data_IF_521106103864
#
_entry.id   IF_521106103864
#
_cell.length_a   1.000
_cell.length_b   1.000
_cell.length_c   1.000
_cell.angle_alpha   90.00
_cell.angle_beta   90.00
_cell.angle_gamma   90.00
#
_symmetry.space_group_name_H-M   'P 1'
#
loop_
_entity.id
_entity.type
_entity.pdbx_description
1 polymer ?
#
# COMPACT_ATOMS: atom_id res chain seq x y z
N UNK A 1 23.09 -18.34 5.88
CA UNK A 1 22.01 -17.66 6.59
C UNK A 1 22.87 -16.76 7.89
N UNK A 2 23.10 -15.49 7.31
CA UNK A 2 23.79 -14.68 8.89
C UNK A 2 22.22 -13.78 9.46
N UNK A 3 22.24 -14.31 10.55
CA UNK A 3 21.17 -13.62 11.51
C UNK A 3 22.12 -12.67 12.45
N UNK A 4 22.52 -11.54 11.80
CA UNK A 4 23.39 -10.44 12.96
C UNK A 4 22.28 -10.12 14.12
N UNK A 5 22.37 -10.14 14.99
CA UNK A 5 21.56 -9.45 15.44
C UNK A 5 22.63 -7.91 16.16
N UNK A 6 23.13 -6.88 15.65
CA UNK A 6 23.69 -6.21 16.10
C UNK A 6 22.82 -5.67 17.62
N UNK A 7 23.66 -5.23 18.64
CA UNK A 7 23.15 -4.48 19.88
C UNK A 7 23.48 -3.45 19.58
N UNK A 8 22.44 -2.30 19.70
CA UNK A 8 22.77 -1.21 19.35
C UNK A 8 23.18 -0.11 20.50
N UNK A 9 24.03 0.39 20.12
CA UNK A 9 24.37 1.58 21.02
C UNK A 9 23.57 2.84 21.03
N UNK A 10 23.46 3.24 22.52
CA UNK A 10 23.30 4.74 22.76
C UNK A 10 22.50 5.55 22.29
N UNK A 11 21.36 5.60 22.25
CA UNK A 11 19.76 6.32 21.36
C UNK A 11 18.44 6.24 22.10
N UNK A 12 18.65 5.32 22.80
CA UNK A 12 17.33 5.45 23.84
C UNK A 12 16.02 4.36 23.27
N UNK A 13 16.13 3.69 22.35
CA UNK A 13 15.39 2.70 22.37
C UNK A 13 15.60 1.38 21.99
N UNK A 14 15.13 0.36 22.52
CA UNK A 14 15.60 -0.86 22.87
C UNK A 14 16.00 -1.40 21.60
N UNK A 15 16.29 -3.25 22.17
CA UNK A 15 16.99 -3.88 20.78
C UNK A 15 15.98 -3.95 19.80
N UNK A 16 17.02 -3.78 18.37
CA UNK A 16 16.44 -3.35 17.53
C UNK A 16 16.61 -4.73 16.63
N UNK A 17 15.95 -5.48 15.95
CA UNK A 17 16.82 -6.51 14.69
C UNK A 17 16.69 -5.88 13.83
N UNK A 18 17.63 -5.73 13.40
CA UNK A 18 18.24 -4.94 11.78
C UNK A 18 18.62 -5.64 10.72
N UNK A 19 17.98 -5.62 9.83
CA UNK A 19 18.51 -6.25 8.45
C UNK A 19 19.16 -5.45 7.56
N UNK A 20 20.07 -6.22 6.93
CA UNK A 20 21.05 -5.35 6.00
C UNK A 20 20.77 -5.69 4.32
N UNK A 21 20.43 -5.50 3.47
CA UNK A 21 20.08 -6.64 2.19
C UNK A 21 21.39 -5.05 1.39
N UNK A 22 22.44 -5.27 0.67
CA UNK A 22 23.20 -5.27 -0.94
C UNK A 22 22.51 -5.92 -1.82
N UNK A 23 23.44 -5.83 -2.75
CA UNK A 23 23.46 -6.95 -4.45
C UNK A 23 24.22 -7.37 -4.09
N UNK A 24 25.40 -6.83 -3.69
CA UNK A 24 26.51 -8.45 -4.14
C UNK A 24 26.74 -8.77 -2.35
N UNK A 25 27.24 -8.15 -1.63
CA UNK A 25 27.68 -8.94 -0.28
C UNK A 25 27.92 -7.68 0.92
N UNK A 26 28.05 -7.32 2.06
CA UNK A 26 28.29 -6.25 3.25
C UNK A 26 29.57 -5.89 2.97
N UNK A 27 30.47 -6.80 2.41
CA UNK A 27 32.00 -6.05 2.21
C UNK A 27 32.11 -5.80 0.95
N UNK A 28 31.78 -5.98 0.11
CA UNK A 28 31.18 -5.09 -1.30
C UNK A 28 30.12 -4.62 -1.67
N UNK A 29 29.69 -3.52 -0.92
CA UNK A 29 27.57 -3.29 -0.79
C UNK A 29 27.70 -2.35 -2.68
N UNK A 30 26.98 -3.03 -3.29
CA UNK A 30 26.25 -2.40 -4.49
C UNK A 30 24.96 -1.69 -3.96
N UNK A 31 24.14 -0.59 -4.40
CA UNK A 31 23.06 -0.21 -3.87
C UNK A 31 21.80 -0.77 -4.66
N UNK A 32 21.05 -0.88 -3.50
CA UNK A 32 19.82 -1.51 -4.14
C UNK A 32 19.15 -1.10 -5.13
N UNK A 33 18.46 -1.32 -5.71
CA UNK A 33 17.83 -1.17 -6.66
C UNK A 33 15.92 -0.99 -6.84
N UNK A 34 14.84 -0.13 -7.26
CA UNK A 34 14.12 -0.14 -6.75
C UNK A 34 13.15 -1.34 -7.07
N UNK A 35 12.40 -1.78 -6.32
CA UNK A 35 11.76 -3.49 -6.21
C UNK A 35 12.70 -4.62 -5.45
N UNK A 36 14.21 -4.11 -5.51
CA UNK A 36 14.54 -5.30 -4.75
C UNK A 36 14.16 -5.84 -3.30
N UNK A 37 13.92 -6.38 -2.22
CA UNK A 37 13.52 -7.06 -1.40
C UNK A 37 15.31 -6.88 -0.45
N UNK A 38 14.58 -6.65 0.79
CA UNK A 38 15.81 -7.07 1.55
C UNK A 38 15.75 -7.85 2.53
N UNK A 39 13.86 -8.41 3.00
CA UNK A 39 13.22 -8.84 3.75
C UNK A 39 12.50 -9.78 3.23
N UNK A 40 12.26 -10.86 3.56
CA UNK A 40 11.52 -12.00 2.77
C UNK A 40 11.05 -12.78 4.24
N UNK A 41 9.72 -12.97 4.87
CA UNK A 41 9.29 -13.61 4.96
C UNK A 41 8.40 -14.62 4.86
N UNK A 42 8.87 -15.71 4.14
CA UNK A 42 8.10 -16.72 3.51
C UNK A 42 7.59 -17.96 4.65
N UNK A 43 6.12 -18.25 4.05
CA UNK A 43 5.81 -19.68 4.61
C UNK A 43 5.58 -20.49 3.61
N UNK A 44 6.25 -21.10 3.78
CA UNK A 44 7.26 -22.63 2.80
C UNK A 44 6.32 -24.34 3.68
N UNK A 45 6.23 -24.78 2.66
CA UNK A 45 4.83 -26.20 2.99
C UNK A 45 6.09 -27.50 1.59
N UNK A 46 5.85 -28.89 2.31
CA UNK A 46 5.83 -30.09 1.53
C UNK A 46 4.51 -29.92 0.57
N UNK A 47 4.59 -29.97 -0.68
CA UNK A 47 3.43 -30.08 -1.61
C UNK A 47 3.29 -31.61 -1.89
N UNK A 48 4.31 -32.62 -1.71
CA UNK A 48 4.02 -34.03 -2.04
C UNK A 48 5.10 -34.29 -2.92
N UNK A 49 6.01 -33.31 -3.40
CA UNK A 49 6.90 -33.31 -4.71
C UNK A 49 7.72 -32.25 -4.29
N UNK A 50 7.74 -31.32 -4.15
CA UNK A 50 8.65 -30.04 -4.05
C UNK A 50 8.30 -29.31 -2.72
N UNK A 51 9.23 -28.77 -1.89
CA UNK A 51 8.70 -27.35 -1.10
C UNK A 51 8.29 -26.32 -2.22
N UNK A 52 7.22 -25.80 -2.02
CA UNK A 52 6.35 -24.38 -2.51
C UNK A 52 6.04 -23.21 -1.54
N UNK A 53 5.93 -22.40 -1.57
CA UNK A 53 5.77 -21.20 -1.38
C UNK A 53 4.41 -20.88 -1.15
N UNK A 54 3.80 -20.65 0.11
CA UNK A 54 2.68 -20.94 0.34
C UNK A 54 1.98 -18.89 0.44
N UNK A 55 3.04 -18.40 0.69
CA UNK A 55 2.55 -16.83 1.67
C UNK A 55 4.08 -15.70 1.96
N UNK A 56 4.12 -14.41 1.40
CA UNK A 56 5.41 -14.09 1.77
C UNK A 56 5.08 -12.14 2.15
N UNK A 57 5.76 -12.11 3.17
CA UNK A 57 5.87 -10.57 3.70
C UNK A 57 7.15 -10.23 2.85
N UNK A 58 7.34 -9.63 1.84
CA UNK A 58 8.16 -8.63 1.61
C UNK A 58 8.34 -6.94 1.51
N UNK A 59 9.24 -6.97 2.37
CA UNK A 59 10.38 -5.58 2.98
C UNK A 59 11.47 -4.76 1.70
N UNK A 60 11.33 -3.66 1.25
CA UNK A 60 12.33 -3.10 0.99
C UNK A 60 12.32 -2.19 -0.06
N UNK A 61 13.08 -1.39 -0.80
CA UNK A 61 12.95 -0.57 -1.96
C UNK A 61 11.38 -0.07 -2.65
N UNK A 62 10.56 0.97 -2.51
CA UNK A 62 9.77 0.67 -3.74
C UNK A 62 9.92 1.11 -4.90
N UNK A 63 9.07 -0.08 -6.00
CA UNK A 63 9.59 -0.59 -6.88
C UNK A 63 9.25 0.84 -8.08
N UNK A 64 8.43 1.82 -7.80
CA UNK A 64 7.93 2.88 -8.47
C UNK A 64 8.86 4.27 -7.68
N UNK A 65 9.84 4.20 -7.42
CA UNK A 65 10.82 5.54 -7.04
C UNK A 65 11.68 5.32 -8.09
N UNK A 66 12.28 6.53 -8.44
CA UNK A 66 13.04 7.22 -9.40
C UNK A 66 14.57 7.09 -8.79
N UNK A 67 14.88 6.68 -7.76
CA UNK A 67 16.24 6.35 -7.51
C UNK A 67 16.21 6.06 -5.92
N UNK A 68 17.27 5.26 -5.86
CA UNK A 68 17.87 5.03 -4.55
C UNK A 68 19.18 5.76 -3.64
N UNK A 69 19.16 7.04 -3.43
CA UNK A 69 20.19 7.79 -3.15
C UNK A 69 20.84 8.00 -1.59
N UNK A 70 21.88 8.10 -1.64
CA UNK A 70 22.82 8.54 0.07
C UNK A 70 21.94 8.55 0.59
N UNK A 71 21.09 8.21 1.76
CA UNK A 71 20.57 8.48 2.77
C UNK A 71 19.36 8.66 2.78
N UNK A 72 18.13 8.23 1.10
CA UNK A 72 17.35 8.37 0.93
C UNK A 72 16.56 6.76 0.49
N UNK A 73 16.21 5.66 1.10
CA UNK A 73 15.32 4.96 0.97
C UNK A 73 13.97 4.53 1.11
N UNK A 74 12.91 5.30 -0.46
CA UNK A 74 11.89 5.00 0.11
C UNK A 74 11.38 3.41 0.03
N UNK A 75 10.78 3.28 0.59
CA UNK A 75 9.96 2.14 1.34
C UNK A 75 8.91 1.53 1.25
N UNK A 76 9.05 0.05 0.87
CA UNK A 76 7.21 -0.55 0.84
C UNK A 76 7.64 -1.80 1.77
N UNK A 77 6.21 -2.31 1.90
CA UNK A 77 5.82 -3.50 2.26
C UNK A 77 4.80 -4.29 1.29
N UNK A 78 5.39 -5.42 1.15
CA UNK A 78 4.34 -6.17 -0.21
C UNK A 78 3.41 -7.64 0.84
N UNK A 79 2.45 -7.39 0.94
CA UNK A 79 1.88 -8.91 1.37
C UNK A 79 1.12 -9.64 0.23
N UNK A 80 1.73 -11.25 -0.17
CA UNK A 80 1.91 -11.89 -1.26
C UNK A 80 1.12 -13.27 -0.36
N UNK A 81 0.28 -14.22 -1.38
CA UNK A 81 -0.70 -15.17 -0.99
C UNK A 81 -0.20 -15.71 -2.40
N UNK A 82 0.15 -17.12 -2.31
CA UNK A 82 0.08 -18.22 -3.92
C UNK A 82 -1.22 -18.81 -3.97
N UNK A 83 -1.65 -18.47 -5.34
CA UNK A 83 -2.83 -19.38 -5.38
C UNK A 83 -2.62 -21.34 -5.77
N UNK A 84 -3.87 -22.31 -6.00
CA UNK A 84 -3.25 -23.57 -6.12
C UNK A 84 -2.74 -23.91 -8.13
N UNK A 85 -2.41 -23.01 -8.56
CA UNK A 85 -2.25 -23.19 -9.62
C UNK A 85 -0.44 -23.40 -9.56
N UNK A 86 0.27 -22.90 -8.28
CA UNK A 86 1.58 -22.37 -8.34
C UNK A 86 2.06 -21.71 -9.41
N UNK A 87 1.51 -20.81 -9.95
CA UNK A 87 1.85 -19.60 -10.24
C UNK A 87 2.31 -18.86 -9.54
N UNK A 88 2.96 -17.63 -9.85
CA UNK A 88 3.06 -16.87 -9.13
C UNK A 88 2.14 -15.66 -8.56
N UNK A 89 1.98 -15.98 -6.99
CA UNK A 89 1.06 -15.28 -6.57
C UNK A 89 -0.03 -14.30 -7.23
N UNK A 90 -1.13 -13.83 -6.59
CA UNK A 90 -1.69 -12.89 -7.38
C UNK A 90 -1.34 -11.47 -6.52
N UNK A 91 0.10 -11.12 -7.61
CA UNK A 91 0.95 -10.40 -7.41
C UNK A 91 0.42 -8.91 -7.16
N UNK A 92 0.91 -8.63 -5.78
CA UNK A 92 0.02 -7.47 -4.93
C UNK A 92 -1.32 -7.52 -4.27
N UNK A 93 -1.07 -8.57 -3.46
CA UNK A 93 -2.47 -8.72 -2.63
C UNK A 93 -2.77 -7.84 -1.68
N UNK A 94 -1.84 -7.21 -1.13
CA UNK A 94 -1.29 -5.63 -0.57
C UNK A 94 -0.08 -4.87 -0.19
N UNK A 95 -0.35 -4.11 -0.85
CA UNK A 95 0.76 -3.25 -0.61
C UNK A 95 0.47 -1.62 -0.25
N UNK A 96 1.85 -1.74 0.78
CA UNK A 96 1.50 -0.21 1.48
C UNK A 96 3.40 0.40 0.82
N UNK A 97 2.86 1.69 0.16
CA UNK A 97 4.22 2.53 -0.31
C UNK A 97 4.75 3.14 0.17
N UNK A 98 5.85 4.01 -0.53
CA UNK A 98 6.52 5.33 0.10
C UNK A 98 5.37 6.50 0.24
N UNK A 99 4.48 6.43 0.24
CA UNK A 99 3.69 7.68 0.39
C UNK A 99 2.71 7.30 1.62
N UNK A 100 2.89 6.43 2.15
CA UNK A 100 1.50 5.40 3.25
C UNK A 100 0.42 5.37 2.47
N UNK A 101 0.57 5.17 1.10
CA UNK A 101 -1.19 4.38 0.49
C UNK A 101 -1.04 3.01 0.88
N UNK A 102 -2.14 2.53 0.68
CA UNK A 102 -2.80 1.05 0.96
C UNK A 102 -3.57 0.41 -0.11
N UNK A 103 -2.75 -0.11 -1.00
CA UNK A 103 -3.16 -0.71 -2.39
C UNK A 103 -3.78 -1.93 -2.21
N UNK A 104 -4.81 -2.69 -2.50
CA UNK A 104 -5.41 -4.27 -2.49
C UNK A 104 -5.89 -4.34 -3.88
N UNK A 105 -5.20 -5.38 -4.57
CA UNK A 105 -5.04 -5.76 -6.00
C UNK A 105 -4.35 -4.97 -6.45
N UNK A 106 -3.89 -3.78 -5.91
CA UNK A 106 -2.99 -2.54 -7.02
C UNK A 106 -1.41 -2.62 -6.06
N UNK A 107 -0.40 -2.34 -7.18
CA UNK A 107 0.99 -2.04 -6.28
C UNK A 107 1.33 -0.50 -6.63
N UNK A 108 0.41 0.05 -7.24
CA UNK A 108 0.54 1.11 -7.62
C UNK A 108 -0.77 2.53 -6.82
N UNK A 109 -0.94 1.92 -5.32
CA UNK A 109 -1.97 2.74 -5.10
C UNK A 109 -2.04 4.55 -5.24
N UNK A 110 -3.36 4.80 -6.07
CA UNK A 110 -3.53 6.57 -6.38
C UNK A 110 -3.67 6.78 -5.43
N UNK A 111 -4.53 6.45 -4.43
CA UNK A 111 -5.46 7.00 -3.15
C UNK A 111 -4.68 6.39 -1.78
N UNK A 112 -5.28 6.80 -0.58
CA UNK A 112 -4.46 6.40 0.90
C UNK A 112 -5.04 5.24 1.27
N UNK A 113 -6.52 4.62 0.32
CA UNK A 113 -6.92 2.94 -0.05
C UNK A 113 -7.35 3.38 -1.28
N UNK A 114 -6.81 2.12 -2.26
CA UNK A 114 -6.78 1.94 -4.00
C UNK A 114 -7.24 0.28 -3.84
N UNK A 115 -8.37 -0.07 -3.83
CA UNK A 115 -8.99 -1.12 -4.20
C UNK A 115 -9.58 -1.36 -5.04
N UNK A 116 -8.80 -2.19 -6.37
CA UNK A 116 -9.01 -3.14 -7.58
C UNK A 116 -10.08 -4.40 -7.47
N UNK A 117 -11.42 -3.87 -7.10
CA UNK A 117 -12.13 -4.56 -6.19
C UNK A 117 -13.20 -4.14 -5.74
N UNK A 118 -13.98 -5.35 -5.43
CA UNK A 118 -15.59 -4.93 -4.73
C UNK A 118 -14.83 -4.74 -3.48
N UNK A 119 -15.67 -3.51 -3.03
CA UNK A 119 -15.60 -3.62 -0.99
C UNK A 119 -17.01 -3.99 -0.52
N UNK A 120 -17.27 -4.51 -0.15
CA UNK A 120 -18.05 -5.71 1.22
C UNK A 120 -17.87 -5.28 2.54
N UNK A 121 -18.41 -4.23 3.20
CA UNK A 121 -18.16 -4.01 4.32
C UNK A 121 -20.11 -4.49 5.38
N UNK A 122 -19.52 -5.06 6.36
CA UNK A 122 -21.23 -5.71 7.67
C UNK A 122 -21.21 -4.73 7.85
N UNK A 123 -20.41 -3.52 7.93
CA UNK A 123 -21.09 -2.19 8.64
C UNK A 123 -20.96 -1.09 7.74
N UNK A 124 -21.45 0.31 7.92
CA UNK A 124 -21.58 1.33 7.93
C UNK A 124 -20.22 1.77 6.92
N UNK A 125 -19.96 2.54 5.50
CA UNK A 125 -18.68 3.11 5.13
C UNK A 125 -19.31 4.75 5.03
N UNK A 126 -18.81 5.37 5.86
CA UNK A 126 -19.13 6.69 5.86
C UNK A 126 -18.75 7.45 4.44
N UNK A 127 -19.14 7.99 3.82
CA UNK A 127 -18.50 9.35 3.24
C UNK A 127 -18.71 10.53 3.70
N UNK A 128 -17.48 11.42 2.73
CA UNK A 128 -17.30 12.64 3.20
C UNK A 128 -18.63 13.60 3.92
N UNK A 129 -18.74 14.23 4.65
CA UNK A 129 -19.50 15.25 5.02
C UNK A 129 -19.23 16.15 5.40
N UNK A 130 -20.42 16.59 4.30
CA UNK A 130 -19.90 18.71 4.46
C UNK A 130 -21.32 19.42 5.28
N UNK A 131 -21.29 20.03 5.87
CA UNK A 131 -22.33 21.32 6.09
C UNK A 131 -23.30 21.67 5.03
N UNK A 132 -22.92 22.25 3.84
CA UNK A 132 -23.60 22.52 2.89
C UNK A 132 -22.60 22.60 1.68
N UNK A 133 -23.35 23.17 0.16
CA UNK A 133 -22.46 22.81 -0.96
C UNK A 133 -21.23 23.50 -1.19
N UNK A 134 -21.00 24.70 -0.30
CA UNK A 134 -19.98 25.34 -0.41
C UNK A 134 -18.83 24.51 0.21
N UNK A 135 -19.04 24.74 1.49
CA UNK A 135 -18.35 23.81 2.33
C UNK A 135 -17.78 22.29 1.14
N UNK A 136 -18.51 21.90 0.77
CA UNK A 136 -18.62 20.97 0.00
C UNK A 136 -17.24 21.40 -1.31
N UNK A 137 -17.46 22.22 -2.09
CA UNK A 137 -16.79 22.51 -3.11
C UNK A 137 -15.60 23.51 -2.81
N UNK A 138 -15.28 24.15 -1.15
CA UNK A 138 -13.76 24.65 -0.99
C UNK A 138 -13.31 23.32 -0.33
N UNK A 139 -13.60 22.66 -0.32
CA UNK A 139 -12.90 21.01 0.39
C UNK A 139 -12.76 20.24 -0.89
N UNK A 140 -13.90 19.82 -2.33
CA UNK A 140 -13.24 19.16 -3.32
C UNK A 140 -13.38 19.85 -4.33
N UNK A 141 -11.83 20.75 -4.38
CA UNK A 141 -11.87 21.74 -5.61
C UNK A 141 -11.82 21.24 -7.07
N UNK A 142 -11.07 20.09 -7.34
CA UNK A 142 -11.21 18.93 -8.32
C UNK A 142 -11.83 17.38 -8.22
N UNK A 143 -13.18 17.68 -7.74
CA UNK A 143 -13.42 16.85 -7.45
C UNK A 143 -13.70 15.51 -9.25
N UNK A 144 -13.94 14.06 -8.63
CA UNK A 144 -13.87 12.92 -9.86
C UNK A 144 -15.23 12.34 -9.76
N UNK A 145 -15.47 12.34 -11.44
CA UNK A 145 -16.76 11.22 -11.43
C UNK A 145 -16.79 9.99 -10.40
N UNK A 146 -18.19 9.92 -9.77
CA UNK A 146 -18.29 8.33 -9.10
C UNK A 146 -17.90 8.49 -7.48
N UNK A 147 -17.64 10.24 -7.25
CA UNK A 147 -17.44 10.62 -5.80
C UNK A 147 -18.92 10.75 -5.25
N UNK A 148 -19.06 10.23 -3.82
CA UNK A 148 -20.47 10.59 -3.37
C UNK A 148 -19.36 11.28 -1.73
N UNK A 149 -20.64 11.96 -1.46
CA UNK A 149 -20.80 12.83 0.00
C UNK A 149 -22.13 12.63 0.42
N UNK A 150 -22.09 13.55 1.66
CA UNK A 150 -23.39 13.39 2.33
C UNK A 150 -23.68 15.22 2.76
N UNK A 151 -24.42 15.65 2.35
CA UNK A 151 -24.83 17.09 2.66
C UNK A 151 -25.90 17.34 3.37
N UNK A 152 -25.34 18.03 4.75
CA UNK A 152 -26.19 18.14 5.78
C UNK A 152 -27.45 19.11 5.69
N UNK A 153 -27.11 19.86 5.45
CA UNK A 153 -28.26 21.17 4.93
C UNK A 153 -29.36 20.76 4.50
N UNK A 154 -29.24 19.94 3.29
CA UNK A 154 -30.40 19.23 2.63
C UNK A 154 -30.60 17.99 3.09
N UNK A 155 -29.82 16.87 4.25
CA UNK A 155 -29.93 16.28 4.40
C UNK A 155 -29.86 15.05 3.23
N UNK A 156 -28.79 15.18 2.05
CA UNK A 156 -28.94 14.35 0.84
C UNK A 156 -27.51 14.10 0.52
N UNK A 157 -27.32 12.61 0.22
CA UNK A 157 -26.35 12.12 -0.25
C UNK A 157 -26.22 13.01 -2.07
N UNK A 158 -25.28 13.32 -2.26
CA UNK A 158 -25.16 13.92 -3.81
C UNK A 158 -23.85 13.00 -4.41
N UNK A 159 -23.60 12.61 -5.53
CA UNK A 159 -22.99 12.17 -6.67
C UNK A 159 -22.56 13.09 -7.45
N UNK A 160 -21.15 12.74 -7.61
CA UNK A 160 -20.76 13.78 -8.83
C UNK A 160 -20.53 12.91 -10.33
N UNK A 161 -21.48 13.77 -10.80
CA UNK A 161 -21.43 12.77 -12.48
C UNK A 161 -20.88 12.75 -13.58
N UNK A 162 -19.45 14.04 -13.22
CA UNK A 162 -19.05 14.17 -14.50
C UNK A 162 -17.28 14.83 -14.49
N UNK A 163 -17.40 14.79 -13.31
CA UNK A 163 -15.73 15.23 -12.72
C UNK A 163 -15.60 16.55 -12.67
N UNK A 164 -16.86 17.48 -12.71
CA UNK A 164 -16.37 19.17 -12.54
C UNK A 164 -17.22 19.64 -11.29
N UNK A 165 -16.89 20.42 -10.68
CA UNK A 165 -17.30 21.09 -9.48
C UNK A 165 -19.12 21.39 -9.19
N UNK A 166 -19.33 21.73 -10.53
CA UNK A 166 -20.95 21.80 -10.74
C UNK A 166 -21.60 20.21 -10.82
N UNK A 167 -20.95 19.60 -11.44
CA UNK A 167 -21.37 18.52 -11.38
C UNK A 167 -21.96 17.08 -10.62
N UNK A 168 -22.74 17.83 -9.35
CA UNK A 168 -23.02 17.12 -8.09
C UNK A 168 -24.63 17.08 -8.20
N UNK A 169 -25.31 16.23 -7.99
CA UNK A 169 -26.45 15.66 -8.36
C UNK A 169 -27.18 14.79 -6.95
N UNK A 170 -28.22 15.16 -6.84
CA UNK A 170 -28.45 14.56 -5.28
C UNK A 170 -29.39 13.04 -5.95
N UNK A 171 -28.78 12.13 -5.42
CA UNK A 171 -28.68 10.35 -5.57
C UNK A 171 -30.41 9.63 -4.83
N UNK A 172 -31.01 10.70 -4.08
CA UNK A 172 -32.23 10.41 -3.60
C UNK A 172 -33.27 11.54 -3.60
#
# INVERSE_FOLDING_TARGET
>A
TVISSNAVTAGGNGPNLDFFGSRVSLDSPIVLEPGDSVIDIAVNGWDGAAQTTAAVIKMGPDKYTSSIASGVMPGRIVFLTYNESGATGIDNAMVFNRFGNLGIGTDAPAEKLDVQGNIVASGTIQPGVYADAAARDTALTAPTAGQMVYITDIAKFQGNTDGTITGWANLN
#
